data_IF_199268163298
#
_entry.id   IF_199268163298
#
_cell.length_a   1.000
_cell.length_b   1.000
_cell.length_c   1.000
_cell.angle_alpha   90.00
_cell.angle_beta   90.00
_cell.angle_gamma   90.00
#
_symmetry.space_group_name_H-M   'P 1'
#
loop_
_entity.id
_entity.type
_entity.pdbx_description
1 polymer ?
#
# COMPACT_ATOMS: atom_id res chain seq x y z
N UNK A 1 17.49 -1.31 -6.95
CA UNK A 1 16.84 -0.88 -5.80
C UNK A 1 17.23 -1.11 -3.94
N UNK A 2 17.47 0.11 -3.17
CA UNK A 2 17.94 -0.47 -2.11
C UNK A 2 16.22 -0.35 -0.89
N UNK A 3 15.89 -1.68 -0.26
CA UNK A 3 14.62 -1.70 0.10
C UNK A 3 15.32 -2.11 1.91
N UNK A 4 14.19 -0.71 2.50
CA UNK A 4 14.21 -0.60 4.34
C UNK A 4 13.25 -1.46 4.61
N UNK A 5 13.61 -2.12 5.74
CA UNK A 5 12.74 -3.20 6.35
C UNK A 5 12.21 -2.31 7.80
N UNK A 6 11.10 -2.38 8.21
CA UNK A 6 10.51 -2.75 9.83
C UNK A 6 9.92 -3.70 10.24
N UNK A 7 10.01 -3.83 11.44
CA UNK A 7 9.56 -5.46 12.08
C UNK A 7 8.77 -4.66 13.27
N UNK A 8 7.45 -4.91 12.89
CA UNK A 8 6.74 -4.32 14.15
C UNK A 8 6.38 -5.80 15.65
N UNK A 9 7.22 -5.37 16.55
CA UNK A 9 6.51 -6.52 17.59
C UNK A 9 5.35 -6.32 17.85
N UNK A 10 4.18 -7.34 17.67
CA UNK A 10 2.76 -7.22 18.30
C UNK A 10 2.57 -7.96 19.91
N UNK A 11 3.64 -8.45 20.79
CA UNK A 11 3.27 -8.79 21.73
C UNK A 11 3.38 -7.86 23.06
N UNK A 12 2.47 -8.03 24.30
CA UNK A 12 2.08 -7.36 24.95
C UNK A 12 3.58 -7.00 25.70
N UNK A 13 4.54 -7.79 25.52
CA UNK A 13 6.26 -7.88 25.82
C UNK A 13 6.71 -6.60 25.61
N UNK A 14 6.50 -5.60 26.85
CA UNK A 14 7.65 -4.51 25.69
C UNK A 14 8.93 -4.83 25.98
N UNK A 15 9.57 -5.71 25.78
CA UNK A 15 10.99 -6.35 25.32
C UNK A 15 11.29 -7.00 23.84
N UNK A 16 9.67 -6.52 23.05
CA UNK A 16 10.32 -7.19 21.51
C UNK A 16 9.56 -6.18 20.96
N UNK A 17 10.49 -5.65 19.99
CA UNK A 17 9.98 -3.99 19.35
C UNK A 17 10.14 -4.03 17.99
N UNK A 18 9.96 -2.56 17.45
CA UNK A 18 10.26 -2.47 16.18
C UNK A 18 11.49 -2.75 15.66
N UNK A 19 11.98 -4.01 14.88
CA UNK A 19 13.60 -3.85 14.26
C UNK A 19 13.78 -3.75 13.12
N UNK A 20 14.72 -2.61 12.57
CA UNK A 20 14.65 -1.99 11.49
C UNK A 20 15.70 -2.99 10.83
N UNK A 21 15.57 -4.09 10.03
CA UNK A 21 16.48 -4.32 9.30
C UNK A 21 17.07 -4.05 7.77
N UNK A 22 18.41 -3.86 7.45
CA UNK A 22 18.81 -4.10 6.47
C UNK A 22 19.89 -5.01 6.12
N UNK A 23 19.12 -5.77 5.23
CA UNK A 23 19.25 -6.81 4.81
C UNK A 23 19.67 -6.62 2.98
N UNK A 24 20.92 -6.82 2.79
CA UNK A 24 20.98 -6.86 1.00
C UNK A 24 20.95 -8.23 0.74
N UNK A 25 19.97 -8.79 0.27
CA UNK A 25 19.51 -10.17 -0.50
C UNK A 25 19.39 -11.08 -0.19
N UNK A 26 20.58 -11.52 0.64
CA UNK A 26 21.50 -12.94 0.77
C UNK A 26 20.84 -13.60 2.28
N UNK A 27 19.67 -13.09 3.23
CA UNK A 27 19.12 -13.49 4.44
C UNK A 27 18.01 -14.38 3.90
N UNK A 28 17.75 -13.52 2.85
CA UNK A 28 16.13 -14.42 2.05
C UNK A 28 16.72 -16.36 1.78
N UNK A 29 18.05 -15.41 1.04
CA UNK A 29 18.43 -17.38 0.73
C UNK A 29 18.31 -18.42 2.28
N UNK A 30 18.93 -17.78 3.24
CA UNK A 30 19.31 -18.33 4.00
C UNK A 30 18.12 -19.21 5.40
N UNK A 31 16.99 -18.60 5.24
CA UNK A 31 15.70 -18.22 6.03
C UNK A 31 15.26 -19.44 4.91
N UNK A 32 14.72 -19.38 3.42
CA UNK A 32 14.28 -20.61 2.92
C UNK A 32 15.16 -21.85 3.19
N UNK A 33 16.45 -21.90 3.19
CA UNK A 33 16.82 -22.85 3.30
C UNK A 33 16.83 -23.75 4.94
N UNK A 34 16.64 -22.98 5.57
CA UNK A 34 16.67 -23.29 7.19
C UNK A 34 15.28 -23.88 7.16
N UNK A 35 13.68 -23.56 6.55
CA UNK A 35 12.70 -23.96 6.54
C UNK A 35 12.34 -25.35 5.95
N UNK A 36 13.09 -24.86 4.69
CA UNK A 36 12.93 -26.78 4.09
C UNK A 36 12.98 -28.44 4.45
N UNK A 37 13.75 -28.15 5.63
CA UNK A 37 13.91 -29.33 6.62
C UNK A 37 12.21 -30.27 7.29
N UNK A 38 11.36 -29.24 7.54
CA UNK A 38 10.25 -29.81 8.19
C UNK A 38 8.96 -29.49 8.01
N UNK A 39 8.76 -29.62 6.56
CA UNK A 39 7.24 -29.89 6.26
C UNK A 39 7.43 -29.83 5.39
N UNK A 40 6.34 -31.10 4.75
CA UNK A 40 6.36 -31.62 3.56
C UNK A 40 6.37 -30.60 2.19
N UNK A 41 6.63 -30.54 1.23
CA UNK A 41 6.33 -29.87 -0.54
C UNK A 41 5.75 -29.44 -0.55
N UNK A 42 5.61 -27.69 0.11
CA UNK A 42 4.75 -26.61 -0.50
C UNK A 42 5.52 -26.29 -2.06
N UNK A 43 5.36 -26.15 -2.87
CA UNK A 43 6.08 -26.00 -4.03
C UNK A 43 6.53 -24.03 -3.92
N UNK A 44 8.15 -24.32 -3.41
CA UNK A 44 9.06 -23.56 -3.22
C UNK A 44 8.83 -22.69 -4.91
N UNK A 45 8.36 -23.13 -6.13
CA UNK A 45 8.59 -22.21 -7.06
C UNK A 45 7.79 -21.02 -7.32
N UNK A 46 6.61 -21.57 -6.79
CA UNK A 46 5.42 -20.47 -6.47
C UNK A 46 5.86 -19.63 -5.63
N UNK A 47 6.71 -19.65 -4.69
CA UNK A 47 6.76 -18.60 -3.54
C UNK A 47 7.97 -17.85 -4.28
N UNK A 48 9.06 -18.83 -4.77
CA UNK A 48 9.71 -17.78 -5.09
C UNK A 48 9.69 -16.67 -6.29
N UNK A 49 7.93 -17.05 -7.05
CA UNK A 49 7.74 -16.19 -8.11
C UNK A 49 6.96 -14.78 -7.78
N UNK A 50 5.99 -15.75 -6.10
CA UNK A 50 5.51 -14.03 -5.48
C UNK A 50 6.48 -13.00 -5.03
N UNK A 51 7.36 -13.69 -4.16
CA UNK A 51 8.44 -12.54 -3.93
C UNK A 51 9.34 -11.83 -5.17
N UNK A 52 9.52 -13.01 -6.36
CA UNK A 52 10.23 -12.03 -7.35
C UNK A 52 9.26 -11.26 -8.34
N UNK A 53 7.59 -11.61 -7.99
CA UNK A 53 6.50 -10.38 -8.60
C UNK A 53 6.99 -9.22 -7.95
N UNK A 54 6.96 -9.02 -6.32
CA UNK A 54 6.99 -7.89 -5.77
C UNK A 54 8.32 -7.21 -5.43
N UNK A 55 9.48 -7.82 -6.01
CA UNK A 55 10.99 -7.37 -6.17
C UNK A 55 11.38 -6.81 -7.70
N UNK A 56 10.42 -7.41 -9.07
CA UNK A 56 10.36 -7.27 -10.14
C UNK A 56 9.48 -5.70 -10.86
N UNK A 57 8.76 -5.27 -9.58
CA UNK A 57 8.05 -3.87 -9.85
C UNK A 57 8.88 -3.21 -10.25
N UNK A 58 9.02 -2.71 -11.72
CA UNK A 58 10.18 -1.89 -12.50
C UNK A 58 9.21 -1.16 -12.63
N UNK A 59 9.35 0.23 -11.26
CA UNK A 59 8.67 1.48 -11.48
C UNK A 59 8.87 2.27 -12.74
N UNK A 60 8.47 1.88 -14.15
CA UNK A 60 8.23 2.85 -14.86
C UNK A 60 7.35 4.07 -14.87
N UNK A 61 7.86 4.75 -14.19
CA UNK A 61 7.01 6.88 -14.51
C UNK A 61 6.90 6.86 -15.70
N UNK A 62 5.51 6.30 -16.46
CA UNK A 62 4.80 7.08 -17.56
C UNK A 62 3.92 7.82 -16.36
N UNK A 63 4.15 9.19 -17.24
CA UNK A 63 3.17 10.10 -17.01
C UNK A 63 1.34 9.74 -17.07
N UNK A 64 0.91 9.43 -16.02
CA UNK A 64 -0.87 9.46 -15.96
C UNK A 64 -1.37 10.88 -15.79
N UNK A 65 -2.14 11.17 -16.26
CA UNK A 65 -2.98 12.43 -15.79
C UNK A 65 -4.65 12.43 -16.06
N UNK A 66 -5.04 13.03 -15.08
CA UNK A 66 -6.54 13.11 -15.10
C UNK A 66 -6.99 14.04 -16.06
N UNK A 67 -6.95 15.06 -16.86
CA UNK A 67 -6.70 15.92 -17.82
C UNK A 67 -5.80 15.81 -19.22
N UNK A 68 -6.79 15.21 -19.77
CA UNK A 68 -6.06 16.02 -21.53
C UNK A 68 -7.38 16.48 -21.97
N UNK A 69 -7.30 17.03 -22.97
CA UNK A 69 -7.80 17.73 -23.95
C UNK A 69 -8.76 16.94 -24.70
N UNK A 70 -9.77 16.08 -23.95
CA UNK A 70 -11.16 15.14 -24.66
C UNK A 70 -12.25 15.99 -24.66
N UNK A 71 -12.92 15.35 -25.76
CA UNK A 71 -14.08 15.60 -25.86
C UNK A 71 -14.89 14.32 -26.24
N UNK A 72 -16.04 14.11 -25.30
CA UNK A 72 -16.77 13.33 -25.33
C UNK A 72 -17.99 13.80 -26.34
N UNK A 73 -18.14 12.09 -27.45
CA UNK A 73 -19.36 12.51 -28.63
C UNK A 73 -20.61 12.38 -28.32
N UNK A 74 -21.13 12.46 -29.12
CA UNK A 74 -23.40 12.58 -28.72
C UNK A 74 -23.59 11.24 -28.84
N UNK A 75 -22.64 10.31 -29.04
CA UNK A 75 -23.16 8.85 -29.16
C UNK A 75 -22.42 8.22 -27.64
N UNK A 76 -21.09 8.46 -27.45
CA UNK A 76 -20.91 8.32 -26.06
C UNK A 76 -21.44 8.86 -25.16
N UNK A 77 -22.27 10.21 -25.09
CA UNK A 77 -22.50 11.10 -24.19
C UNK A 77 -24.15 10.25 -23.75
N UNK A 78 -24.68 9.43 -24.69
CA UNK A 78 -26.10 9.39 -25.34
C UNK A 78 -25.88 7.87 -24.33
N UNK A 79 -24.91 7.24 -24.31
CA UNK A 79 -24.53 5.53 -23.22
C UNK A 79 -23.89 6.38 -21.84
N UNK A 80 -22.70 7.11 -21.88
CA UNK A 80 -22.74 7.52 -20.39
C UNK A 80 -23.79 8.33 -19.72
N UNK A 81 -24.89 8.48 -20.32
CA UNK A 81 -26.26 9.00 -19.22
C UNK A 81 -26.95 7.97 -18.70
N UNK A 82 -26.73 6.89 -19.41
CA UNK A 82 -27.35 5.56 -18.54
C UNK A 82 -26.65 4.99 -17.08
N UNK A 83 -25.63 5.34 -16.90
CA UNK A 83 -24.90 5.25 -15.83
C UNK A 83 -24.99 6.18 -14.54
N UNK A 84 -25.92 5.65 -13.55
CA UNK A 84 -26.06 6.36 -12.25
C UNK A 84 -24.89 7.06 -11.74
N UNK A 85 -23.64 6.14 -11.70
CA UNK A 85 -22.62 6.69 -11.26
C UNK A 85 -20.96 6.35 -12.31
N UNK A 86 -20.61 7.55 -12.53
CA UNK A 86 -19.16 7.21 -13.25
C UNK A 86 -18.28 7.67 -12.43
N UNK A 87 -16.87 7.03 -12.03
CA UNK A 87 -16.25 7.46 -11.35
C UNK A 87 -14.76 7.70 -12.58
N UNK A 88 -14.17 9.01 -12.71
CA UNK A 88 -13.07 9.27 -13.92
C UNK A 88 -11.99 8.66 -13.11
N UNK A 89 -10.90 7.61 -13.72
CA UNK A 89 -9.99 7.09 -13.67
C UNK A 89 -8.63 8.02 -14.25
N UNK A 90 -7.64 7.90 -14.01
CA UNK A 90 -6.37 8.44 -14.33
C UNK A 90 -5.74 7.13 -15.97
N UNK A 91 -5.59 7.83 -17.20
CA UNK A 91 -5.40 7.08 -17.90
C UNK A 91 -3.85 6.98 -18.63
N UNK A 92 -3.12 6.16 -19.15
CA UNK A 92 -2.18 6.76 -19.78
C UNK A 92 -1.98 6.83 -20.93
N UNK A 93 -3.19 6.53 -21.88
CA UNK A 93 -3.72 6.27 -22.97
C UNK A 93 -4.46 7.29 -23.51
N UNK A 94 -4.61 8.34 -24.45
CA UNK A 94 -5.52 8.99 -25.08
C UNK A 94 -6.58 7.89 -24.96
N UNK A 95 -7.38 7.38 -24.18
CA UNK A 95 -8.41 7.13 -23.80
C UNK A 95 -9.32 7.45 -22.15
N UNK A 96 -10.45 7.84 -22.56
CA UNK A 96 -11.04 8.27 -21.08
C UNK A 96 -11.77 7.20 -20.43
N UNK A 97 -10.35 6.83 -19.25
CA UNK A 97 -10.85 5.42 -18.86
C UNK A 97 -12.22 6.14 -17.80
N UNK A 98 -13.33 5.63 -17.05
CA UNK A 98 -14.33 5.53 -16.55
C UNK A 98 -14.60 3.98 -15.37
N UNK A 99 -15.21 4.13 -14.28
CA UNK A 99 -15.54 2.79 -13.52
C UNK A 99 -17.04 3.24 -13.13
N UNK A 100 -17.03 1.83 -13.40
CA UNK A 100 -18.93 1.97 -12.16
C UNK A 100 -19.02 0.59 -11.89
N UNK A 101 -20.10 0.35 -11.11
CA UNK A 101 -20.74 -0.87 -9.93
C UNK A 101 -21.91 -1.15 -11.12
N UNK A 102 -21.99 -0.58 -12.17
CA UNK A 102 -23.22 -0.90 -13.12
C UNK A 102 -22.99 -1.97 -14.00
N UNK A 103 -21.70 -2.17 -14.76
CA UNK A 103 -20.92 -3.25 -15.31
C UNK A 103 -20.66 -4.69 -14.88
N UNK A 104 -21.23 -5.47 -15.67
CA UNK A 104 -20.98 -6.99 -15.45
C UNK A 104 -20.24 -7.88 -16.23
N UNK A 105 -18.83 -8.15 -15.99
CA UNK A 105 -17.87 -8.71 -16.23
C UNK A 105 -16.44 -7.79 -16.95
N UNK A 106 -15.89 -7.29 -17.88
CA UNK A 106 -14.70 -7.27 -18.40
C UNK A 106 -14.26 -6.00 -18.61
N UNK A 107 -15.74 -5.06 -18.92
CA UNK A 107 -15.50 -3.62 -18.86
C UNK A 107 -16.51 -3.53 -19.93
N UNK A 108 -16.67 -2.15 -20.85
CA UNK A 108 -17.26 -1.50 -21.90
C UNK A 108 -16.66 -0.94 -23.29
N UNK A 109 -15.99 -0.40 -23.82
CA UNK A 109 -15.31 0.15 -24.68
C UNK A 109 -16.44 0.82 -25.90
N UNK A 110 -16.12 1.95 -25.87
CA UNK A 110 -17.19 3.02 -26.82
C UNK A 110 -15.99 3.95 -26.91
N UNK A 111 -15.85 3.96 -28.59
CA UNK A 111 -14.91 4.80 -29.03
C UNK A 111 -13.66 4.92 -27.94
N UNK A 112 -13.28 6.34 -27.53
CA UNK A 112 -12.35 6.29 -26.70
C UNK A 112 -12.57 6.50 -25.81
N UNK A 113 -13.76 6.45 -24.86
CA UNK A 113 -14.52 6.30 -23.32
C UNK A 113 -13.95 4.02 -23.34
N UNK A 114 -13.17 3.75 -21.93
CA UNK A 114 -13.54 2.33 -21.71
C UNK A 114 -13.96 2.88 -20.37
N UNK A 115 -14.85 1.80 -19.99
CA UNK A 115 -15.70 1.99 -18.40
C UNK A 115 -15.37 0.18 -18.42
N UNK A 116 -14.86 0.44 -16.86
CA UNK A 116 -14.41 -0.44 -16.08
C UNK A 116 -15.46 -0.75 -14.97
N UNK A 117 -15.49 -2.41 -14.43
CA UNK A 117 -16.14 -2.31 -13.47
C UNK A 117 -15.38 -2.10 -12.15
N UNK A 118 -16.18 -1.94 -10.48
CA UNK A 118 -15.69 -1.14 -9.53
C UNK A 118 -16.18 -1.80 -8.76
N UNK A 119 -15.71 -2.18 -7.64
CA UNK A 119 -16.96 -2.65 -6.37
C UNK A 119 -16.38 -1.85 -5.24
N UNK A 120 -16.91 -1.13 -4.34
CA UNK A 120 -17.14 -0.80 -3.00
C UNK A 120 -16.68 -2.07 -2.20
N UNK A 121 -15.75 -2.07 -1.19
CA UNK A 121 -16.38 -2.97 -0.36
C UNK A 121 -16.59 -2.71 0.61
N UNK A 122 -18.16 -3.79 1.38
CA UNK A 122 -19.04 -3.56 2.25
C UNK A 122 -18.48 -3.47 3.49
N UNK A 123 -17.38 -4.00 3.49
CA UNK A 123 -16.70 -4.36 5.40
C UNK A 123 -15.21 -3.53 5.11
N UNK A 124 -14.65 -3.29 4.44
CA UNK A 124 -13.25 -2.59 4.19
C UNK A 124 -13.56 -1.31 3.35
N UNK A 125 -12.09 -0.27 3.89
CA UNK A 125 -12.77 1.32 3.58
C UNK A 125 -11.82 1.91 1.79
N UNK A 126 -11.83 0.41 0.99
CA UNK A 126 -11.74 0.11 -0.05
C UNK A 126 -12.31 0.37 -1.15
N UNK A 127 -12.04 0.39 -2.38
CA UNK A 127 -12.75 0.59 -3.77
C UNK A 127 -12.01 -0.21 -4.35
N UNK A 128 -12.58 -2.00 -5.25
CA UNK A 128 -11.55 -2.29 -6.47
C UNK A 128 -11.83 -1.85 -7.27
N UNK A 129 -11.09 -1.89 -8.53
CA UNK A 129 -11.10 -1.49 -9.96
C UNK A 129 -10.54 -2.78 -10.45
N UNK A 130 -11.51 -3.22 -11.47
CA UNK A 130 -11.15 -4.57 -12.27
C UNK A 130 -10.50 -3.90 -14.03
N UNK A 131 -9.31 -3.94 -13.77
CA UNK A 131 -8.66 -3.59 -15.06
C UNK A 131 -7.69 -4.38 -16.21
N UNK A 132 -8.17 -4.79 -16.87
CA UNK A 132 -7.47 -5.93 -17.62
C UNK A 132 -7.24 -7.33 -16.47
N UNK A 133 -6.61 -7.53 -16.39
CA UNK A 133 -5.67 -8.72 -15.83
C UNK A 133 -5.28 -7.96 -14.46
N UNK A 134 -5.69 -7.33 -13.94
CA UNK A 134 -5.14 -6.37 -12.85
C UNK A 134 -6.19 -5.86 -11.83
N UNK A 135 -6.27 -6.51 -10.72
CA UNK A 135 -7.54 -5.61 -9.82
C UNK A 135 -6.69 -4.89 -9.01
N UNK A 136 -7.20 -3.42 -8.99
CA UNK A 136 -6.71 -2.51 -8.07
C UNK A 136 -7.23 -2.03 -6.84
N UNK A 137 -6.98 -2.09 -5.34
CA UNK A 137 -7.72 -1.64 -4.80
C UNK A 137 -7.18 -0.25 -4.30
N UNK A 138 -8.01 0.80 -3.72
CA UNK A 138 -7.59 1.83 -3.19
C UNK A 138 -8.27 2.25 -2.02
N UNK A 139 -7.75 2.57 -1.16
CA UNK A 139 -8.48 3.05 0.09
C UNK A 139 -8.14 4.19 0.96
N UNK A 140 -9.84 4.57 1.31
CA UNK A 140 -9.90 5.56 1.89
C UNK A 140 -10.08 7.08 0.66
N UNK A 141 -10.65 6.48 -0.41
CA UNK A 141 -11.12 7.39 -1.19
C UNK A 141 -11.99 8.36 -1.65
N UNK A 142 -11.96 9.76 -1.08
CA UNK A 142 -13.09 10.83 -1.01
C UNK A 142 -13.36 11.34 -2.53
N UNK A 143 -14.49 11.56 -2.91
CA UNK A 143 -15.13 12.20 -4.19
C UNK A 143 -15.81 13.57 -4.13
N UNK A 144 -15.84 14.27 -5.11
CA UNK A 144 -16.32 14.96 -5.75
C UNK A 144 -16.96 14.85 -6.50
N UNK A 145 -18.59 15.58 -7.10
CA UNK A 145 -19.50 15.50 -8.37
C UNK A 145 -18.90 16.68 -9.22
N UNK A 146 -18.20 16.27 -10.55
CA UNK A 146 -18.03 17.54 -11.89
C UNK A 146 -18.63 17.09 -12.70
N UNK A 147 -18.80 17.92 -13.50
CA UNK A 147 -19.93 17.39 -14.62
C UNK A 147 -18.73 17.78 -16.14
N UNK A 148 -18.69 16.51 -16.72
CA UNK A 148 -17.69 16.81 -17.95
C UNK A 148 -18.52 16.36 -19.36
N UNK A 149 -18.58 16.81 -20.01
CA UNK A 149 -18.95 16.72 -21.46
C UNK A 149 -20.66 16.46 -21.43
N UNK A 150 -21.08 17.21 -20.26
CA UNK A 150 -22.77 16.94 -19.86
C UNK A 150 -22.88 15.46 -19.28
N UNK A 151 -22.00 14.95 -18.86
CA UNK A 151 -22.28 13.59 -17.98
C UNK A 151 -21.39 14.04 -16.43
N UNK A 152 -22.11 13.66 -15.53
CA UNK A 152 -21.97 13.55 -14.19
C UNK A 152 -20.78 12.60 -13.55
N UNK A 153 -19.91 13.21 -13.20
CA UNK A 153 -19.01 12.15 -12.89
C UNK A 153 -18.28 12.35 -11.42
N UNK A 154 -17.83 11.54 -10.40
CA UNK A 154 -17.05 11.27 -9.40
C UNK A 154 -15.79 11.44 -9.74
N UNK A 155 -15.08 12.47 -9.23
CA UNK A 155 -13.62 12.25 -9.09
C UNK A 155 -12.90 12.19 -7.76
N UNK A 156 -11.40 12.07 -7.34
CA UNK A 156 -11.03 11.73 -6.56
C UNK A 156 -10.95 13.80 -5.92
N UNK A 157 -11.18 13.96 -4.84
CA UNK A 157 -10.74 15.23 -3.72
C UNK A 157 -9.63 15.59 -4.00
N UNK A 158 -8.80 14.71 -3.74
CA UNK A 158 -7.41 14.77 -3.88
C UNK A 158 -6.28 14.06 -4.84
N UNK A 159 -5.98 14.25 -6.40
CA UNK A 159 -5.56 13.93 -7.33
C UNK A 159 -4.28 13.22 -6.96
N UNK A 160 -3.98 14.20 -6.60
CA UNK A 160 -2.29 13.86 -6.54
C UNK A 160 -2.10 12.58 -5.46
N UNK A 161 -2.65 12.36 -4.16
CA UNK A 161 -3.03 11.80 -3.76
C UNK A 161 -3.53 10.21 -3.72
N UNK A 162 -4.73 10.26 -4.54
CA UNK A 162 -5.43 9.05 -5.32
C UNK A 162 -4.62 8.55 -6.23
N UNK A 163 -3.69 9.36 -7.21
CA UNK A 163 -2.82 8.74 -8.17
C UNK A 163 -1.60 8.00 -7.68
N UNK A 164 -1.07 8.41 -6.48
CA UNK A 164 0.09 7.94 -5.74
C UNK A 164 -0.24 6.32 -4.96
N UNK A 165 -1.58 6.20 -4.56
CA UNK A 165 -1.91 5.04 -4.20
C UNK A 165 -2.50 4.26 -5.56
N UNK A 166 -3.58 4.35 -6.52
CA UNK A 166 -3.55 4.00 -8.04
C UNK A 166 -2.55 3.39 -8.19
N UNK A 167 -1.17 3.85 -8.53
CA UNK A 167 0.37 3.31 -8.53
C UNK A 167 0.68 2.41 -8.29
N UNK A 168 0.38 2.20 -6.61
CA UNK A 168 0.53 1.33 -5.80
C UNK A 168 -0.42 0.56 -4.98
N UNK A 169 -1.18 0.00 -6.02
CA UNK A 169 -2.55 -0.31 -5.94
C UNK A 169 -2.59 -1.61 -6.01
N UNK A 170 -1.96 -2.55 -6.87
CA UNK A 170 -2.21 -3.54 -7.23
C UNK A 170 -2.63 -4.91 -6.30
N UNK A 171 -3.71 -4.94 -6.61
CA UNK A 171 -4.52 -5.75 -5.27
C UNK A 171 -4.18 -7.40 -5.25
N UNK A 172 -2.95 -7.74 -4.20
CA UNK A 172 -2.78 -9.26 -3.78
C UNK A 172 -3.70 -10.29 -3.30
N UNK A 173 -5.02 -10.93 -4.19
CA UNK A 173 -5.99 -11.35 -3.50
C UNK A 173 -5.12 -12.84 -2.84
N UNK A 174 -5.60 -13.21 -1.39
CA UNK A 174 -5.14 -14.13 -0.71
C UNK A 174 -6.04 -15.43 -1.19
N UNK A 175 -4.94 -16.89 -0.91
CA UNK A 175 -5.30 -18.30 -1.69
C UNK A 175 -6.69 -18.86 -0.21
N UNK A 176 -6.46 -18.22 0.97
CA UNK A 176 -7.63 -18.63 1.55
C UNK A 176 -7.21 -19.67 2.08
N UNK A 177 -6.03 -20.62 2.26
CA UNK A 177 -5.24 -21.81 2.67
C UNK A 177 -6.10 -22.51 4.17
N UNK A 178 -6.29 -23.23 4.85
CA UNK A 178 -6.26 -23.68 5.69
C UNK A 178 -5.12 -24.21 6.40
N UNK A 179 -4.29 -23.39 6.49
CA UNK A 179 -2.57 -23.69 7.18
C UNK A 179 -2.50 -24.12 9.09
N UNK A 180 -3.96 -23.47 9.22
CA UNK A 180 -3.91 -23.59 10.81
C UNK A 180 -3.19 -24.69 11.58
N UNK A 181 -2.04 -24.43 12.53
CA UNK A 181 -1.58 -25.51 13.65
C UNK A 181 -2.41 -26.08 14.53
N UNK A 182 -3.67 -25.70 14.94
CA UNK A 182 -4.54 -25.71 15.89
C UNK A 182 -4.02 -24.54 17.31
N UNK A 183 -2.63 -24.28 17.08
CA UNK A 183 -2.35 -23.30 18.19
C UNK A 183 -3.65 -21.89 17.68
N UNK A 184 -3.55 -21.40 19.19
CA UNK A 184 -4.11 -19.70 19.48
C UNK A 184 -2.74 -18.70 18.61
N UNK A 185 -3.69 -17.80 17.61
CA UNK A 185 -2.81 -17.14 16.52
C UNK A 185 -2.05 -16.26 17.80
N UNK A 186 -0.78 -15.98 17.56
CA UNK A 186 -0.14 -14.99 18.36
C UNK A 186 -0.08 -14.10 17.91
N UNK A 187 -0.30 -13.12 17.23
CA UNK A 187 -0.57 -11.73 16.43
C UNK A 187 -2.06 -11.99 16.42
N UNK A 188 -2.81 -11.24 17.40
CA UNK A 188 -4.27 -10.81 16.97
C UNK A 188 -4.56 -10.15 15.95
N UNK A 189 -5.97 -11.08 14.97
CA UNK A 189 -6.71 -10.34 13.89
C UNK A 189 -6.55 -8.84 13.98
N UNK A 190 -6.71 -8.08 15.02
CA UNK A 190 -7.03 -7.00 14.94
C UNK A 190 -6.13 -5.98 15.49
N UNK A 191 -5.09 -6.84 15.19
CA UNK A 191 -3.70 -5.98 15.24
C UNK A 191 -3.28 -5.10 13.20
N UNK A 192 -4.55 -5.74 12.42
CA UNK A 192 -4.46 -5.23 11.14
C UNK A 192 -4.84 -3.37 11.31
N UNK A 193 -5.57 -3.17 12.65
CA UNK A 193 -5.77 -1.76 12.78
C UNK A 193 -4.65 -0.84 13.10
N UNK A 194 -3.73 -1.71 14.04
CA UNK A 194 -2.08 -1.08 14.06
C UNK A 194 -1.42 -0.99 12.71
N UNK A 195 -1.29 -1.70 12.00
CA UNK A 195 -0.56 -1.85 10.90
C UNK A 195 -1.57 -0.98 9.92
N UNK A 196 -2.43 -0.26 9.86
CA UNK A 196 -3.06 0.38 9.58
C UNK A 196 -2.60 2.15 9.72
N UNK A 197 -2.52 2.01 11.11
CA UNK A 197 -1.80 3.43 11.76
C UNK A 197 -0.53 3.66 11.18
N UNK A 198 -0.38 2.52 11.19
CA UNK A 198 1.55 2.38 10.91
C UNK A 198 1.65 3.25 9.11
N UNK A 199 0.70 2.55 8.47
CA UNK A 199 0.43 2.84 7.04
C UNK A 199 0.36 4.19 6.87
N UNK A 200 -0.55 4.79 7.83
CA UNK A 200 -1.46 6.24 7.40
C UNK A 200 0.15 7.07 8.24
N UNK A 201 1.11 7.05 9.22
CA UNK A 201 2.07 7.80 9.53
C UNK A 201 3.00 7.96 8.60
N UNK A 202 3.45 6.80 7.38
CA UNK A 202 4.22 7.29 6.12
C UNK A 202 3.46 7.75 4.89
N UNK A 203 1.78 7.49 5.02
CA UNK A 203 1.42 8.09 3.77
C UNK A 203 1.49 10.12 4.22
N UNK A 204 1.23 10.36 5.31
CA UNK A 204 1.56 11.49 5.83
C UNK A 204 3.00 12.29 5.60
N UNK A 205 3.95 11.36 5.26
CA UNK A 205 4.77 11.68 4.36
C UNK A 205 5.08 11.46 2.79
N UNK A 206 3.89 11.53 2.04
CA UNK A 206 4.23 11.06 0.59
C UNK A 206 4.78 9.61 0.71
N UNK A 207 5.24 9.03 1.24
CA UNK A 207 5.72 7.35 1.29
C UNK A 207 5.05 6.29 1.41
N UNK A 208 5.39 5.24 0.41
CA UNK A 208 4.82 3.88 0.99
C UNK A 208 5.00 2.79 1.11
N UNK A 209 4.45 2.16 2.50
CA UNK A 209 5.53 0.89 2.89
C UNK A 209 4.28 -0.31 2.05
N UNK A 210 4.95 -1.50 1.79
CA UNK A 210 4.31 -2.67 1.54
C UNK A 210 4.38 -3.94 2.51
N UNK A 211 3.92 -5.08 2.85
CA UNK A 211 4.19 -6.14 3.30
C UNK A 211 5.35 -7.07 3.22
N UNK A 212 6.02 -7.09 3.48
CA UNK A 212 7.39 -8.12 3.16
C UNK A 212 7.37 -9.22 4.08
N UNK A 213 8.19 -10.29 3.71
CA UNK A 213 8.43 -11.45 4.88
C UNK A 213 7.59 -12.21 5.23
N UNK A 214 7.22 -12.64 6.41
CA UNK A 214 6.74 -13.51 6.89
C UNK A 214 5.43 -12.78 6.84
N UNK A 215 4.95 -11.41 6.85
CA UNK A 215 3.65 -10.99 7.03
C UNK A 215 2.62 -11.04 5.20
N UNK A 216 3.26 -10.73 4.37
CA UNK A 216 3.26 -11.04 3.08
C UNK A 216 2.97 -12.59 2.79
N UNK A 217 3.83 -13.56 2.92
CA UNK A 217 3.49 -14.99 3.10
C UNK A 217 2.39 -15.53 3.62
N UNK A 218 2.02 -14.63 5.02
CA UNK A 218 0.77 -15.29 6.08
C UNK A 218 -0.63 -14.69 5.02
N UNK A 219 -0.51 -13.56 4.70
CA UNK A 219 -1.29 -12.46 3.83
C UNK A 219 -1.95 -13.39 2.84
N UNK A 220 -0.53 -13.50 1.71
CA UNK A 220 -1.26 -14.61 0.66
C UNK A 220 -1.75 -16.28 0.46
N UNK A 221 -1.14 -16.63 1.50
CA UNK A 221 -1.47 -17.83 2.26
C UNK A 221 -2.56 -18.40 2.81
N UNK A 222 -3.25 -17.18 4.25
CA UNK A 222 -4.17 -17.73 4.78
C UNK A 222 -5.16 -16.24 5.18
N UNK A 223 -4.89 -15.28 4.35
CA UNK A 223 -5.71 -14.09 4.85
C UNK A 223 -5.17 -13.39 6.36
N UNK A 224 -4.49 -13.78 7.01
CA UNK A 224 -4.14 -13.50 8.04
C UNK A 224 -2.85 -13.44 8.26
N UNK A 225 -2.24 -13.48 9.52
CA UNK A 225 -0.64 -13.36 10.10
C UNK A 225 -0.63 -15.43 10.20
N UNK A 226 0.15 -15.77 10.23
CA UNK A 226 0.89 -16.99 10.26
C UNK A 226 0.48 -17.04 11.79
N UNK A 227 0.18 -18.65 12.37
CA UNK A 227 0.00 -17.96 13.93
C UNK A 227 0.55 -18.10 14.80
N UNK A 228 2.24 -18.69 14.46
CA UNK A 228 3.08 -18.66 15.54
C UNK A 228 3.97 -17.56 15.00
N UNK A 229 3.68 -16.66 14.18
CA UNK A 229 4.54 -15.03 14.20
C UNK A 229 4.53 -14.22 15.06
N UNK A 230 5.61 -13.64 15.54
CA UNK A 230 5.86 -12.63 16.60
C UNK A 230 5.69 -11.19 16.19
N UNK A 231 6.00 -10.99 15.12
CA UNK A 231 5.75 -9.56 14.66
C UNK A 231 5.31 -9.43 12.79
N UNK A 232 5.08 -8.33 12.79
CA UNK A 232 5.00 -7.74 11.01
C UNK A 232 6.13 -7.29 10.61
N UNK A 233 6.31 -7.26 9.42
CA UNK A 233 7.12 -6.95 8.30
C UNK A 233 6.85 -5.68 7.69
N UNK A 234 7.01 -4.91 7.35
CA UNK A 234 6.69 -3.80 6.16
C UNK A 234 8.48 -3.93 5.29
N UNK A 235 8.30 -3.04 4.41
CA UNK A 235 8.96 -2.92 3.22
C UNK A 235 9.07 -1.25 2.79
N UNK A 236 10.10 -0.70 2.41
CA UNK A 236 9.94 0.79 1.91
C UNK A 236 11.24 0.87 0.96
N UNK A 237 10.70 1.73 -0.22
CA UNK A 237 12.00 2.01 -1.14
C UNK A 237 12.59 3.27 -0.38
N UNK A 238 13.99 3.12 0.22
CA UNK A 238 15.21 4.09 0.63
C UNK A 238 15.03 5.35 -0.03
N UNK A 239 14.58 5.82 -0.75
CA UNK A 239 14.52 6.90 -2.21
C UNK A 239 12.57 7.60 -1.64
N UNK A 240 12.10 7.16 -0.45
CA UNK A 240 11.00 7.86 0.12
C UNK A 240 11.20 7.79 1.82
N UNK A 241 12.68 7.39 1.95
CA UNK A 241 12.61 7.71 3.23
C UNK A 241 13.57 9.02 3.39
N UNK A 242 12.73 9.87 4.73
CA UNK A 242 13.16 11.29 4.69
C UNK A 242 13.87 11.52 5.89
N UNK A 243 14.61 12.26 6.34
CA UNK A 243 15.19 12.74 7.62
C UNK A 243 13.64 13.27 8.68
N UNK A 244 12.59 13.74 8.27
CA UNK A 244 11.69 14.25 8.43
C UNK A 244 10.64 12.97 9.50
N UNK A 245 10.56 11.67 8.30
CA UNK A 245 9.99 10.55 8.89
C UNK A 245 11.08 9.55 10.36
N UNK A 246 12.29 9.85 9.97
CA UNK A 246 12.93 9.17 10.50
C UNK A 246 13.13 10.20 12.51
N UNK A 247 12.98 11.30 12.42
CA UNK A 247 12.87 12.44 13.31
C UNK A 247 11.86 12.21 14.06
N UNK A 248 10.55 12.25 13.31
CA UNK A 248 9.11 12.26 13.90
C UNK A 248 8.68 10.70 14.29
N UNK A 249 9.27 9.56 13.66
CA UNK A 249 9.73 8.12 14.16
C UNK A 249 9.88 8.07 15.75
N UNK A 250 11.21 9.06 16.00
CA UNK A 250 11.27 9.23 17.35
C UNK A 250 10.86 10.03 17.98
N UNK A 251 10.10 10.63 18.02
CA UNK A 251 9.11 11.66 18.85
C UNK A 251 7.32 10.92 18.96
N UNK A 252 7.24 10.32 17.92
CA UNK A 252 5.79 9.77 17.81
C UNK A 252 5.67 8.97 19.32
N UNK A 253 4.48 9.22 19.43
CA UNK A 253 3.51 8.12 21.09
C UNK A 253 2.64 7.01 20.52
N UNK A 254 2.53 7.05 18.81
CA UNK A 254 2.07 5.64 18.07
C UNK A 254 2.27 4.55 17.90
N UNK A 255 3.78 4.63 18.14
CA UNK A 255 4.67 3.45 18.30
C UNK A 255 6.31 3.71 18.56
N UNK A 256 6.52 2.46 19.37
CA UNK A 256 8.32 2.80 19.65
C UNK A 256 9.11 2.74 18.97
N UNK A 257 10.19 3.11 18.67
CA UNK A 257 11.05 3.46 17.52
C UNK A 257 12.24 2.68 18.80
N UNK A 258 12.69 1.25 18.71
CA UNK A 258 13.98 0.55 19.38
C UNK A 258 15.06 0.87 18.57
N UNK A 259 15.25 0.47 17.43
CA UNK A 259 16.60 0.80 16.87
C UNK A 259 16.24 1.29 15.33
N UNK A 260 17.63 1.77 15.16
CA UNK A 260 18.05 2.14 13.38
C UNK A 260 19.29 1.53 13.27
N UNK A 261 19.10 0.46 12.21
CA UNK A 261 20.42 0.38 11.64
C UNK A 261 20.92 0.22 10.60
N UNK A 262 22.16 0.37 10.23
CA UNK A 262 22.47 0.91 8.91
C UNK A 262 22.60 2.52 9.00
N UNK A 263 23.27 3.06 8.12
CA UNK A 263 23.67 4.34 7.60
C UNK A 263 22.42 4.70 6.21
N UNK A 264 21.64 5.20 6.53
CA UNK A 264 20.69 6.03 5.35
C UNK A 264 21.72 7.11 5.28
N UNK A 265 22.51 6.45 3.96
CA UNK A 265 22.97 7.94 3.06
C UNK A 265 22.38 8.96 2.77
N UNK A 266 21.61 9.87 3.73
CA UNK A 266 21.12 10.82 3.74
C UNK A 266 22.00 12.13 3.18
N UNK A 267 21.59 12.61 1.94
CA UNK A 267 22.65 13.77 1.53
C UNK A 267 22.21 14.81 2.73
N UNK A 268 22.91 15.17 3.09
CA UNK A 268 22.81 16.05 4.79
C UNK A 268 22.30 16.92 4.36
N UNK A 269 20.82 18.04 4.48
CA UNK A 269 20.52 19.15 4.59
C UNK A 269 20.22 19.22 6.51
N UNK A 270 21.05 20.34 7.07
CA UNK A 270 20.65 20.20 8.64
C UNK A 270 19.42 19.91 9.12
N UNK A 271 18.90 19.40 10.12
CA UNK A 271 18.00 19.06 10.67
C UNK A 271 16.81 20.75 10.82
N UNK A 272 16.14 21.39 9.56
CA UNK A 272 15.20 22.41 9.64
C UNK A 272 14.30 21.58 11.27
N UNK A 273 14.60 22.07 12.06
CA UNK A 273 13.15 21.97 13.08
C UNK A 273 12.57 23.21 13.31
N UNK A 274 11.85 23.58 12.11
CA UNK A 274 11.32 24.53 11.31
C UNK A 274 9.43 24.47 11.46
N UNK A 275 8.88 25.37 12.74
CA UNK A 275 7.75 25.30 13.00
C UNK A 275 6.44 25.50 11.48
N UNK A 276 6.03 23.92 11.27
CA UNK A 276 5.49 23.84 10.73
C UNK A 276 3.51 24.07 11.63
N UNK A 277 2.95 25.51 11.15
CA UNK A 277 1.83 25.46 11.91
C UNK A 277 0.57 24.47 10.96
N UNK A 278 0.48 23.28 11.48
CA UNK A 278 -0.75 23.00 10.77
C UNK A 278 -1.39 22.48 12.13
N UNK A 279 -2.73 23.05 12.69
CA UNK A 279 -3.35 23.03 13.97
C UNK A 279 -4.05 21.33 14.38
N UNK A 280 -2.93 20.19 14.51
CA UNK A 280 -3.90 19.10 14.84
C UNK A 280 -2.20 18.16 15.18
N UNK A 281 -1.06 18.47 15.80
CA UNK A 281 -0.29 17.86 16.54
C UNK A 281 0.31 18.89 17.39
N UNK A 282 0.29 18.70 18.43
CA UNK A 282 0.38 19.17 19.90
C UNK A 282 2.06 18.28 19.72
N UNK A 283 3.07 18.94 19.98
CA UNK A 283 4.43 18.62 19.84
C UNK A 283 5.06 19.01 21.01
N UNK A 284 5.54 18.43 21.98
CA UNK A 284 6.54 18.56 22.75
C UNK A 284 8.02 16.64 22.74
N UNK A 285 8.93 17.61 21.83
CA UNK A 285 9.78 16.48 21.96
C UNK A 285 10.69 16.96 22.80
N UNK A 286 11.21 16.23 24.17
CA UNK A 286 11.96 16.35 25.09
C UNK A 286 13.22 15.20 24.52
N UNK A 287 14.11 16.36 24.53
CA UNK A 287 15.91 15.88 23.98
C UNK A 287 15.90 14.62 25.08
N UNK A 288 16.32 13.96 24.80
CA UNK A 288 16.50 12.77 25.56
C UNK A 288 17.97 12.75 24.98
N UNK A 289 18.70 12.96 26.31
CA UNK A 289 20.56 12.68 26.49
C UNK A 289 21.07 11.70 25.72
N UNK A 290 21.72 11.43 24.81
CA UNK A 290 22.70 10.29 24.42
C UNK A 290 23.20 9.64 25.84
N UNK A 291 22.87 8.68 26.20
CA UNK A 291 24.09 7.82 27.14
C UNK A 291 24.87 7.43 26.63
N UNK A 292 26.60 7.68 27.08
CA UNK A 292 28.27 7.17 26.51
C UNK A 292 27.77 5.41 26.62
#
# INVERSE_FOLDING_TARGET
MQIFFWNISATNNPHNGLIIFLSCVISCIFLLSIWNEKLGTVDVEHQIQVQQQVTSVRWRYKSWHFYGNFSITKEERKILTKFSSLFLLPSKDEIILMATTEVNGTGVQIGNVSIIRMEYSITNDYIKFFHENITRAVYGVQTTNVSFGGVQLKVPKNTKSFLRKWQKSEFIECLGLNVSSGAPSVIPKHFVRQMAIFRDFFEAYESGIFLFGGTLLGWYRECMFIDDTTDVDFAMSIREVTSHILDDMKCTKRFRLHWILGKVGLFSLPPICSYFNSSSFNRECSTVAPFV
#
